data_IF_712728734010
#
_entry.id   IF_712728734010
#
_cell.length_a   1.000
_cell.length_b   1.000
_cell.length_c   1.000
_cell.angle_alpha   90.00
_cell.angle_beta   90.00
_cell.angle_gamma   90.00
#
_symmetry.space_group_name_H-M   'P 1'
#
loop_
_entity.id
_entity.type
_entity.pdbx_description
1 polymer ?
#
# COMPACT_ATOMS: atom_id res chain seq x y z
N UNK A 1 13.29 25.57 21.54
CA UNK A 1 13.41 24.57 21.88
C UNK A 1 14.25 23.27 20.63
N UNK A 2 15.66 23.38 19.53
CA UNK A 2 15.02 22.03 19.02
C UNK A 2 14.56 20.80 19.10
N UNK A 3 13.70 19.96 18.33
CA UNK A 3 12.94 18.80 18.15
C UNK A 3 14.12 17.53 17.95
N UNK A 4 14.93 16.84 19.07
CA UNK A 4 15.77 15.97 18.64
C UNK A 4 14.87 14.26 18.05
N UNK A 5 14.73 14.35 16.73
CA UNK A 5 14.51 13.00 16.23
C UNK A 5 14.92 11.64 16.64
N UNK A 6 14.66 10.68 17.19
CA UNK A 6 15.14 9.34 17.36
C UNK A 6 15.57 8.20 16.58
N UNK A 7 16.66 7.98 16.17
CA UNK A 7 16.91 6.78 15.06
C UNK A 7 16.63 5.47 15.83
N UNK A 8 16.25 4.67 15.14
CA UNK A 8 15.83 4.56 13.63
C UNK A 8 14.11 5.33 13.67
N UNK A 9 13.63 5.96 12.83
CA UNK A 9 12.85 6.67 12.62
C UNK A 9 12.01 5.77 11.26
N UNK A 10 10.37 5.88 12.24
CA UNK A 10 9.84 5.54 10.77
C UNK A 10 8.62 6.35 10.72
N UNK A 11 8.73 6.76 9.51
CA UNK A 11 7.59 7.68 9.06
C UNK A 11 6.08 6.69 7.98
N UNK A 12 5.10 7.38 8.88
CA UNK A 12 3.81 6.78 7.72
C UNK A 12 3.12 8.27 7.08
N UNK A 13 3.72 8.51 6.32
CA UNK A 13 2.41 10.02 5.08
C UNK A 13 1.13 9.55 4.67
N UNK A 14 0.32 10.10 5.15
CA UNK A 14 -1.31 9.50 4.92
C UNK A 14 -1.90 10.34 4.83
N UNK A 15 -2.62 10.32 3.59
CA UNK A 15 -3.74 11.11 2.99
C UNK A 15 -4.91 11.53 4.13
N UNK A 16 -5.23 12.51 4.43
CA UNK A 16 -6.31 12.74 5.55
C UNK A 16 -7.70 12.85 4.87
N UNK A 17 -8.06 13.36 4.05
CA UNK A 17 -9.13 13.10 2.96
C UNK A 17 -9.39 12.63 2.17
N UNK A 18 -8.78 11.13 2.31
CA UNK A 18 -8.93 9.94 1.87
C UNK A 18 -9.49 9.27 3.25
N UNK A 19 -9.45 9.77 4.42
CA UNK A 19 -9.71 9.04 5.41
C UNK A 19 -9.00 7.69 5.98
N UNK A 20 -7.50 7.95 5.64
CA UNK A 20 -6.45 6.33 5.72
C UNK A 20 -5.87 6.27 6.91
N UNK A 21 -6.08 7.66 8.07
CA UNK A 21 -6.22 7.47 9.26
C UNK A 21 -6.21 6.02 9.95
N UNK A 22 -6.87 5.14 10.08
CA UNK A 22 -6.97 4.51 10.44
C UNK A 22 -6.17 3.44 10.24
N UNK A 23 -5.85 3.53 9.02
CA UNK A 23 -5.07 2.13 8.48
C UNK A 23 -3.32 2.43 8.69
N UNK A 24 -3.32 3.83 8.61
CA UNK A 24 -1.82 4.19 9.02
C UNK A 24 -1.73 4.24 10.40
N UNK A 25 -2.57 4.24 11.58
CA UNK A 25 -2.79 4.25 12.71
C UNK A 25 -2.55 2.59 13.18
N UNK A 26 -3.22 1.94 12.23
CA UNK A 26 -2.81 0.10 12.59
C UNK A 26 -1.76 -0.20 12.41
N UNK A 27 -1.34 0.37 11.01
CA UNK A 27 0.38 0.12 10.53
C UNK A 27 1.41 -0.02 11.71
N UNK A 28 1.27 1.43 11.93
CA UNK A 28 2.17 1.94 13.69
C UNK A 28 1.82 1.11 14.44
N UNK A 29 0.61 0.57 14.89
CA UNK A 29 0.67 -0.26 16.26
C UNK A 29 1.39 -1.50 15.92
N UNK A 30 1.10 -2.39 14.55
CA UNK A 30 1.72 -3.02 13.95
C UNK A 30 3.11 -2.98 13.98
N UNK A 31 3.78 -2.08 14.00
CA UNK A 31 5.14 -2.11 13.52
C UNK A 31 5.79 -1.51 15.13
N UNK A 32 5.34 -1.38 16.08
CA UNK A 32 5.65 -1.22 17.37
C UNK A 32 5.70 -1.99 18.29
N UNK A 33 4.43 -3.03 17.75
CA UNK A 33 4.35 -4.36 18.25
C UNK A 33 5.60 -5.74 18.42
N UNK A 34 6.23 -5.58 16.97
CA UNK A 34 6.99 -6.05 15.88
C UNK A 34 8.61 -5.90 16.61
N UNK A 35 8.67 -4.61 16.92
CA UNK A 35 10.28 -4.18 16.75
C UNK A 35 10.29 -3.72 18.06
N UNK A 36 9.10 -3.18 18.84
CA UNK A 36 9.18 -2.53 20.24
C UNK A 36 10.36 -1.10 20.55
N UNK A 37 11.46 -1.21 21.33
CA UNK A 37 12.44 -0.71 21.72
C UNK A 37 13.49 -0.36 20.51
N UNK A 38 13.31 -1.50 19.56
CA UNK A 38 14.26 -1.14 17.68
C UNK A 38 13.71 0.30 17.40
N UNK A 39 12.36 0.38 17.29
CA UNK A 39 11.98 2.04 16.84
C UNK A 39 12.40 2.57 18.03
N UNK A 40 12.81 3.84 17.29
CA UNK A 40 13.59 5.16 18.69
C UNK A 40 12.06 6.01 18.16
N UNK A 41 11.74 6.52 17.57
CA UNK A 41 10.48 6.92 17.29
C UNK A 41 9.30 6.93 16.10
N UNK A 42 8.08 6.66 16.21
CA UNK A 42 7.32 6.56 14.54
C UNK A 42 6.41 7.61 15.05
N UNK A 43 6.61 8.11 13.22
CA UNK A 43 5.87 9.84 12.95
C UNK A 43 4.53 9.51 12.05
N UNK A 44 3.38 9.71 12.23
CA UNK A 44 2.57 9.69 11.76
C UNK A 44 2.39 10.77 11.17
N UNK A 45 2.16 11.05 9.39
CA UNK A 45 2.16 12.00 8.85
C UNK A 45 0.87 12.63 8.20
N UNK A 46 0.48 13.97 8.51
CA UNK A 46 -0.77 13.86 7.49
C UNK A 46 -0.03 14.70 6.21
N UNK A 47 -0.41 13.82 5.39
CA UNK A 47 -0.26 14.36 3.93
C UNK A 47 -1.21 14.31 2.98
N UNK A 48 -1.46 14.92 1.50
CA UNK A 48 -2.25 15.46 0.99
C UNK A 48 -2.32 14.25 -0.61
N UNK A 49 -3.36 14.72 -1.49
CA UNK A 49 -3.46 13.80 -2.66
C UNK A 49 -2.85 12.75 -3.06
N UNK A 50 -3.79 11.75 -2.02
CA UNK A 50 -4.17 10.09 -1.70
C UNK A 50 -2.41 9.62 -2.01
N UNK A 51 -1.89 10.05 -1.16
CA UNK A 51 -0.17 9.74 -0.62
C UNK A 51 -0.90 8.49 0.89
N UNK A 52 0.04 7.84 0.55
CA UNK A 52 0.68 6.59 1.38
C UNK A 52 1.73 6.29 1.09
N UNK A 53 2.91 6.46 1.84
CA UNK A 53 4.47 6.46 1.94
C UNK A 53 4.82 5.91 3.37
N UNK A 54 5.48 4.64 3.24
CA UNK A 54 6.25 4.54 4.43
C UNK A 54 7.30 4.64 3.91
N UNK A 55 8.22 5.39 5.56
CA UNK A 55 9.71 5.83 5.23
C UNK A 55 10.41 5.13 6.04
N UNK A 56 11.66 4.95 6.10
CA UNK A 56 12.76 4.57 7.22
C UNK A 56 13.95 5.20 7.41
N UNK A 57 14.44 6.43 8.15
CA UNK A 57 15.43 7.02 8.31
C UNK A 57 15.32 8.28 7.63
N UNK A 58 13.96 8.65 6.49
CA UNK A 58 14.12 9.58 5.52
C UNK A 58 13.55 8.24 3.86
N UNK A 59 14.32 7.65 3.93
CA UNK A 59 14.49 6.61 2.69
C UNK A 59 12.86 5.41 2.53
N UNK A 60 12.10 5.95 1.11
CA UNK A 60 10.82 5.34 1.02
C UNK A 60 11.13 3.98 0.95
N UNK A 61 10.72 3.22 1.40
CA UNK A 61 10.38 1.81 2.21
C UNK A 61 9.29 1.34 0.96
N UNK A 62 8.03 1.96 0.76
CA UNK A 62 7.12 1.92 0.28
C UNK A 62 6.13 3.06 0.06
N UNK A 63 5.60 3.15 -1.36
CA UNK A 63 5.18 4.26 -2.17
C UNK A 63 3.74 3.16 -2.51
N UNK A 64 2.33 3.68 -1.77
CA UNK A 64 0.97 3.14 -2.63
C UNK A 64 1.18 3.63 -4.37
N UNK A 65 1.52 5.01 -4.35
CA UNK A 65 1.66 5.26 -5.78
C UNK A 65 2.19 4.74 -6.99
N UNK A 66 3.67 3.88 -6.82
CA UNK A 66 4.40 3.08 -7.45
C UNK A 66 3.67 1.98 -7.45
N UNK A 67 3.17 1.33 -6.36
CA UNK A 67 2.67 -0.49 -6.06
C UNK A 67 1.63 -0.30 -7.08
N UNK A 68 0.66 1.06 -6.91
CA UNK A 68 -0.62 0.75 -7.33
C UNK A 68 -1.48 0.16 -6.14
N UNK A 69 -1.47 -0.23 -5.23
CA UNK A 69 -1.97 -0.90 -3.89
C UNK A 69 -1.46 -0.27 -2.20
N UNK A 70 -2.39 -0.59 -1.53
CA UNK A 70 -1.88 -0.24 -0.33
C UNK A 70 -1.08 -1.66 -0.01
N UNK A 71 0.23 -1.05 0.87
CA UNK A 71 1.23 -2.13 1.24
C UNK A 71 0.29 -3.48 2.25
N UNK A 72 0.95 -4.85 2.25
CA UNK A 72 0.44 -5.66 3.07
C UNK A 72 1.39 -5.66 4.49
N UNK A 73 0.75 -5.91 5.74
CA UNK A 73 1.62 -5.72 6.68
C UNK A 73 2.65 -6.81 6.77
N UNK A 74 3.09 -8.36 6.53
CA UNK A 74 3.96 -8.87 6.41
C UNK A 74 4.44 -7.90 5.47
N UNK A 75 4.92 -7.87 4.34
CA UNK A 75 5.88 -6.86 3.45
C UNK A 75 6.11 -5.56 4.41
N UNK A 76 5.48 -4.60 4.69
CA UNK A 76 5.99 -3.53 5.35
C UNK A 76 7.04 -4.18 6.52
N UNK A 77 6.60 -5.17 7.58
CA UNK A 77 7.73 -5.93 8.31
C UNK A 77 9.06 -6.06 8.26
N UNK A 78 8.63 -6.81 6.40
CA UNK A 78 9.87 -7.25 6.27
C UNK A 78 10.66 -6.30 5.39
N UNK A 79 10.28 -4.75 5.08
CA UNK A 79 10.99 -4.41 4.41
C UNK A 79 11.79 -3.36 5.63
N UNK A 80 11.19 -2.67 6.92
CA UNK A 80 11.77 -2.09 7.89
C UNK A 80 13.05 -2.80 8.63
N UNK A 81 12.24 -3.76 8.54
CA UNK A 81 13.17 -5.12 9.05
C UNK A 81 14.72 -4.92 8.81
N UNK A 82 14.35 -5.31 7.36
CA UNK A 82 15.52 -5.05 6.37
C UNK A 82 16.77 -3.87 6.90
N UNK A 83 16.13 -2.73 7.00
CA UNK A 83 17.08 -1.54 7.60
C UNK A 83 17.20 -1.64 9.00
N UNK A 84 16.70 -1.67 9.62
CA UNK A 84 16.59 -1.42 11.16
C UNK A 84 16.85 -2.34 11.97
N UNK A 85 17.04 -3.73 11.67
CA UNK A 85 17.45 -4.65 12.38
C UNK A 85 17.50 -6.07 11.59
N UNK A 86 18.58 -6.53 10.52
CA UNK A 86 18.37 -7.41 9.22
C UNK A 86 18.37 -9.34 10.14
N UNK A 87 18.97 -9.19 11.49
CA UNK A 87 19.30 -10.33 11.95
C UNK A 87 18.07 -10.44 12.58
N UNK A 88 17.17 -10.10 12.90
CA UNK A 88 15.50 -10.71 13.71
C UNK A 88 15.03 -11.18 12.46
N UNK A 89 14.23 -12.32 13.05
CA UNK A 89 13.68 -13.56 12.51
C UNK A 89 12.09 -12.37 12.95
N UNK A 90 11.37 -12.52 12.02
CA UNK A 90 9.90 -12.05 12.12
C UNK A 90 8.67 -13.34 11.74
N UNK A 91 9.25 -14.72 11.65
CA UNK A 91 8.34 -15.91 12.45
C UNK A 91 7.88 -16.16 10.95
N UNK A 92 6.26 -16.03 11.33
CA UNK A 92 5.38 -16.54 9.61
C UNK A 92 5.29 -15.30 8.47
N UNK A 93 6.48 -13.72 8.82
CA UNK A 93 6.65 -12.66 8.50
C UNK A 93 7.37 -13.22 7.66
N UNK A 94 8.35 -14.01 7.28
CA UNK A 94 10.04 -14.06 6.44
C UNK A 94 9.52 -15.20 6.08
N UNK A 95 8.68 -15.85 6.01
CA UNK A 95 7.97 -16.79 4.56
C UNK A 95 7.90 -15.95 3.19
N UNK A 96 8.21 -16.46 1.98
CA UNK A 96 7.71 -15.44 0.85
C UNK A 96 6.51 -15.49 1.01
N UNK A 97 6.06 -14.07 0.52
CA UNK A 97 4.66 -13.49 0.29
C UNK A 97 4.84 -14.25 -1.27
N UNK A 98 3.57 -15.33 -1.40
CA UNK A 98 3.38 -16.21 -2.16
C UNK A 98 2.28 -15.19 -2.80
N UNK A 99 2.54 -14.46 -4.23
CA UNK A 99 1.93 -14.15 -4.54
C UNK A 99 0.89 -15.10 -5.69
N UNK A 100 -0.27 -14.87 -5.93
CA UNK A 100 -0.37 -16.11 -6.47
C UNK A 100 -0.80 -16.44 -7.82
N UNK A 101 -1.27 -17.86 -8.60
CA UNK A 101 -0.69 -18.53 -9.80
C UNK A 101 -0.14 -19.38 -8.94
N UNK A 102 -0.38 -21.20 -9.16
CA UNK A 102 -1.64 -21.71 -9.28
C UNK A 102 -1.43 -22.76 -8.12
N UNK A 103 -2.21 -24.06 -8.52
CA UNK A 103 -3.61 -23.57 -8.60
C UNK A 103 -4.77 -24.98 -7.85
N UNK A 104 -5.92 -25.05 -8.17
CA UNK A 104 -6.76 -26.08 -7.20
C UNK A 104 -6.39 -27.88 -7.89
N UNK A 105 -6.20 -28.82 -7.06
CA UNK A 105 -6.29 -29.80 -7.01
C UNK A 105 -6.63 -30.59 -5.75
N UNK A 106 -7.69 -30.66 -5.62
CA UNK A 106 -8.70 -31.52 -4.41
C UNK A 106 -8.38 -32.55 -4.80
N UNK A 107 -8.50 -34.27 -3.91
CA UNK A 107 -8.37 -35.69 -4.42
C UNK A 107 -9.92 -35.83 -4.76
N UNK A 108 -10.08 -36.88 -5.96
CA UNK A 108 -11.25 -36.94 -5.85
C UNK A 108 -12.20 -38.27 -5.26
N UNK A 109 -13.93 -37.93 -5.25
CA UNK A 109 -14.24 -39.52 -5.28
C UNK A 109 -15.52 -39.72 -5.96
N UNK A 110 -15.60 -40.09 -6.57
CA UNK A 110 -16.67 -40.91 -7.50
C UNK A 110 -17.88 -40.52 -7.83
N UNK A 111 -18.67 -40.37 -9.15
CA UNK A 111 -19.87 -40.37 -9.92
C UNK A 111 -20.83 -40.83 -9.37
N UNK A 112 -22.23 -41.13 -10.24
CA UNK A 112 -22.56 -40.20 -11.34
C UNK A 112 -23.83 -39.67 -11.91
N UNK A 113 -23.88 -39.15 -13.38
CA UNK A 113 -25.49 -39.15 -14.00
C UNK A 113 -26.30 -38.00 -13.85
N UNK A 114 -26.34 -37.69 -14.99
CA UNK A 114 -27.96 -36.64 -15.08
C UNK A 114 -27.71 -35.90 -16.90
N UNK A 115 -28.50 -36.37 -17.74
CA UNK A 115 -28.62 -35.36 -19.03
C UNK A 115 -28.97 -34.11 -18.76
N UNK A 116 -28.92 -33.39 -20.00
CA UNK A 116 -29.73 -32.37 -20.14
C UNK A 116 -29.24 -30.80 -20.92
N UNK A 117 -29.07 -31.06 -22.29
CA UNK A 117 -29.17 -29.48 -23.38
C UNK A 117 -28.95 -28.24 -23.73
N UNK A 118 -28.85 -28.36 -25.05
CA UNK A 118 -28.92 -26.76 -25.35
C UNK A 118 -28.23 -25.73 -25.43
N UNK A 119 -27.44 -25.81 -26.96
CA UNK A 119 -27.39 -24.42 -27.83
C UNK A 119 -26.93 -23.07 -26.98
N UNK A 120 -26.08 -22.27 -28.27
CA UNK A 120 -25.77 -21.19 -28.83
C UNK A 120 -24.66 -20.42 -28.94
N UNK A 121 -24.17 -20.06 -29.66
CA UNK A 121 -23.45 -18.86 -30.45
C UNK A 121 -21.90 -18.79 -29.69
N UNK A 122 -21.08 -17.86 -30.41
CA UNK A 122 -20.80 -16.98 -31.69
C UNK A 122 -20.62 -16.03 -31.17
N UNK A 123 -18.70 -15.78 -31.60
CA UNK A 123 -17.66 -14.16 -31.53
C UNK A 123 -17.89 -13.27 -30.84
N UNK A 124 -16.91 -12.37 -30.81
CA UNK A 124 -15.70 -11.76 -31.74
C UNK A 124 -15.00 -10.82 -31.06
N UNK A 125 -13.71 -10.63 -31.40
CA UNK A 125 -12.72 -9.50 -31.42
C UNK A 125 -13.08 -8.35 -31.34
N UNK A 126 -12.63 -7.09 -30.32
CA UNK A 126 -12.16 -5.73 -30.77
C UNK A 126 -11.44 -5.37 -29.38
N UNK A 127 -10.45 -4.27 -29.19
CA UNK A 127 -9.31 -3.75 -30.15
C UNK A 127 -9.72 -2.43 -30.18
N UNK A 128 -8.68 -1.12 -29.85
CA UNK A 128 -8.28 -0.15 -29.81
C UNK A 128 -8.69 0.89 -28.26
N UNK A 129 -7.41 1.58 -28.12
CA UNK A 129 -6.65 2.56 -28.45
C UNK A 129 -7.83 4.00 -28.52
N UNK A 130 -6.91 5.05 -27.52
CA UNK A 130 -5.79 5.87 -27.30
C UNK A 130 -6.69 7.07 -27.53
N UNK A 131 -5.93 8.30 -26.52
CA UNK A 131 -5.89 9.61 -26.62
C UNK A 131 -6.42 10.20 -25.11
N UNK A 132 -5.00 10.59 -24.90
CA UNK A 132 -4.22 11.73 -24.92
C UNK A 132 -4.97 12.93 -25.57
N UNK A 133 -5.16 13.85 -24.09
CA UNK A 133 -4.96 15.33 -23.90
C UNK A 133 -4.63 16.29 -22.92
N UNK A 134 -3.42 16.45 -23.31
CA UNK A 134 -2.27 17.73 -22.57
C UNK A 134 -2.71 19.03 -22.44
N UNK A 135 -2.83 19.53 -21.33
CA UNK A 135 -2.81 20.88 -21.10
C UNK A 135 -2.14 21.38 -19.78
N UNK A 136 -0.63 22.04 -20.20
CA UNK A 136 -0.08 22.82 -19.59
C UNK A 136 -0.35 23.51 -18.64
N UNK A 137 0.68 23.14 -17.03
CA UNK A 137 0.49 24.08 -16.13
C UNK A 137 0.69 25.53 -16.06
N UNK A 138 -0.15 25.69 -15.11
CA UNK A 138 0.28 27.58 -14.60
C UNK A 138 0.45 27.39 -13.04
N UNK A 139 1.25 27.51 -12.29
CA UNK A 139 1.75 27.25 -11.00
C UNK A 139 2.01 28.97 -10.67
N UNK A 140 0.88 29.53 -10.05
CA UNK A 140 1.72 30.56 -8.80
C UNK A 140 1.44 30.31 -7.97
N UNK A 141 2.25 30.01 -6.56
CA UNK A 141 2.05 29.16 -5.05
C UNK A 141 2.42 30.34 -5.02
N UNK A 142 0.94 31.11 -3.60
CA UNK A 142 1.05 32.08 -2.64
C UNK A 142 1.03 30.79 -1.48
N UNK A 143 1.73 30.91 -0.25
CA UNK A 143 2.33 30.12 0.68
C UNK A 143 0.64 29.73 1.37
N UNK A 144 0.29 28.77 0.88
CA UNK A 144 -1.15 28.18 1.44
C UNK A 144 -0.87 26.95 2.41
N UNK A 145 -1.77 27.43 3.99
CA UNK A 145 -1.43 26.39 4.79
C UNK A 145 -1.97 25.17 4.49
N UNK A 146 -0.40 24.50 5.52
CA UNK A 146 -0.22 23.44 5.00
C UNK A 146 -1.08 22.02 5.39
N UNK A 147 -2.06 22.92 6.41
CA UNK A 147 -3.00 21.72 7.00
C UNK A 147 -3.99 21.46 5.98
N UNK A 148 -4.66 22.22 5.21
CA UNK A 148 -5.44 22.73 4.02
C UNK A 148 -5.63 21.33 3.17
N UNK A 149 -6.72 20.64 3.43
CA UNK A 149 -7.15 19.67 2.23
C UNK A 149 -7.89 19.94 0.91
N UNK A 150 -7.28 19.98 0.02
CA UNK A 150 -8.01 20.39 -1.07
C UNK A 150 -9.26 19.58 -1.13
N UNK A 151 -10.51 19.80 -1.37
CA UNK A 151 -11.78 18.96 -1.48
C UNK A 151 -11.56 18.15 -2.82
N UNK A 152 -10.99 18.86 -3.69
CA UNK A 152 -11.49 18.04 -5.01
C UNK A 152 -10.56 16.83 -5.41
N UNK A 153 -10.00 16.29 -4.28
CA UNK A 153 -8.60 15.12 -4.61
C UNK A 153 -9.16 14.00 -5.57
N UNK A 154 -8.75 14.60 -6.67
CA UNK A 154 -9.54 13.50 -7.82
C UNK A 154 -8.99 11.81 -7.53
N UNK A 155 -7.62 11.81 -6.68
CA UNK A 155 -7.12 10.06 -6.88
C UNK A 155 -7.13 9.63 -5.19
N UNK A 156 -8.43 10.24 -4.20
CA UNK A 156 -8.93 10.15 -3.17
C UNK A 156 -9.90 8.49 -2.73
N UNK A 157 -10.09 8.51 -4.46
CA UNK A 157 -11.34 7.12 -4.49
C UNK A 157 -10.41 5.87 -4.47
#
# INVERSE_FOLDING_TARGET
MPIETRLPRVEIEFCTGCKWHLRAGWMAQELLLTFGNTIGELALIPGKSATFIVRVNGDVVFDRKDHGRFPEMKEVKQLVRGIIAPEMGLGHSDSAVKSAITDKEQPTSTSPTGEGATTTATGTTSTGQQGKGEATATTDATDEDSTAHPSDCKTCA
#
